data_IF_174928616275
#
_entry.id   IF_174928616275
#
_cell.length_a   1.000
_cell.length_b   1.000
_cell.length_c   1.000
_cell.angle_alpha   90.00
_cell.angle_beta   90.00
_cell.angle_gamma   90.00
#
_symmetry.space_group_name_H-M   'P 1'
#
loop_
_entity.id
_entity.type
_entity.pdbx_description
1 polymer ?
#
# COMPACT_ATOMS: atom_id res chain seq x y z
N UNK A 1 -47.62 -17.62 -20.68
CA UNK A 1 -47.43 -17.22 -19.85
C UNK A 1 -46.87 -15.91 -19.74
N UNK A 2 -46.79 -14.75 -19.58
CA UNK A 2 -45.88 -13.44 -19.91
C UNK A 2 -44.90 -14.00 -18.46
N UNK A 3 -43.36 -14.53 -18.75
CA UNK A 3 -42.11 -14.53 -17.37
C UNK A 3 -42.17 -13.43 -16.72
N UNK A 4 -42.34 -13.83 -15.30
CA UNK A 4 -42.35 -12.73 -14.46
C UNK A 4 -41.33 -11.89 -14.57
N UNK A 5 -41.20 -10.56 -14.90
CA UNK A 5 -39.29 -9.80 -14.70
C UNK A 5 -38.77 -10.00 -13.77
N UNK A 6 -37.60 -10.43 -14.00
CA UNK A 6 -36.34 -10.67 -12.76
C UNK A 6 -36.03 -9.18 -12.04
N UNK A 7 -35.59 -9.68 -10.98
CA UNK A 7 -35.63 -8.45 -10.08
C UNK A 7 -34.51 -7.48 -10.68
N UNK A 8 -35.03 -6.18 -10.51
CA UNK A 8 -34.40 -4.59 -10.92
C UNK A 8 -33.35 -4.46 -10.91
N UNK A 9 -32.19 -4.18 -12.00
CA UNK A 9 -30.91 -3.87 -11.47
C UNK A 9 -30.66 -3.08 -9.77
N UNK A 10 -29.40 -3.41 -9.53
CA UNK A 10 -28.94 -2.54 -8.44
C UNK A 10 -28.59 -1.29 -8.91
N UNK A 11 -28.93 -0.01 -8.58
CA UNK A 11 -27.69 0.87 -9.21
C UNK A 11 -27.34 1.50 -7.81
N UNK A 12 -26.06 2.02 -8.17
CA UNK A 12 -25.56 2.72 -7.49
C UNK A 12 -25.73 4.00 -6.87
N UNK A 13 -26.03 4.21 -5.61
CA UNK A 13 -26.25 5.76 -4.72
C UNK A 13 -24.34 6.42 -4.55
N UNK A 14 -24.24 7.44 -4.46
CA UNK A 14 -23.26 8.31 -3.83
C UNK A 14 -23.29 8.04 -2.58
N UNK A 15 -24.15 8.16 -1.88
CA UNK A 15 -24.35 7.42 -0.23
C UNK A 15 -23.23 6.08 -0.19
N UNK A 16 -23.19 5.41 -0.98
CA UNK A 16 -23.02 3.50 -1.48
C UNK A 16 -21.49 3.83 -1.58
N UNK A 17 -21.41 3.98 -2.42
CA UNK A 17 -20.31 4.51 -3.04
C UNK A 17 -18.96 5.22 -1.82
N UNK A 18 -19.60 6.40 -1.28
CA UNK A 18 -18.90 6.89 0.33
C UNK A 18 -18.61 5.78 1.02
N UNK A 19 -19.22 5.21 1.71
CA UNK A 19 -19.60 3.90 2.85
C UNK A 19 -18.45 2.84 1.89
N UNK A 20 -18.19 2.31 1.08
CA UNK A 20 -17.58 1.61 0.51
C UNK A 20 -16.32 1.80 0.46
N UNK A 21 -16.04 3.23 -0.02
CA UNK A 21 -14.63 3.81 0.05
C UNK A 21 -14.15 3.79 1.36
N UNK A 22 -14.96 4.40 2.26
CA UNK A 22 -14.55 4.43 3.79
C UNK A 22 -14.21 3.08 4.54
N UNK A 23 -15.38 2.13 4.12
CA UNK A 23 -14.74 0.64 4.68
C UNK A 23 -13.19 -0.06 4.10
N UNK A 24 -13.24 -0.01 3.01
CA UNK A 24 -12.26 -0.37 1.84
C UNK A 24 -10.58 0.26 2.39
N UNK A 25 -11.04 1.48 2.77
CA UNK A 25 -9.90 2.47 3.11
C UNK A 25 -9.46 1.74 4.68
N UNK A 26 -10.56 1.91 6.11
CA UNK A 26 -10.20 0.86 7.25
C UNK A 26 -9.80 -0.57 6.56
N UNK A 27 -9.90 -1.26 5.54
CA UNK A 27 -8.97 -2.52 5.07
C UNK A 27 -10.02 -3.67 5.98
N UNK A 28 -11.84 -3.32 5.86
CA UNK A 28 -12.84 -4.44 6.02
C UNK A 28 -12.97 -4.71 4.61
N UNK A 29 -12.69 -6.47 4.16
CA UNK A 29 -12.95 -7.07 3.37
C UNK A 29 -13.58 -7.01 2.47
N UNK A 30 -14.13 -7.39 1.40
CA UNK A 30 -15.24 -6.59 -0.06
C UNK A 30 -16.25 -7.43 0.58
N UNK A 31 -16.00 -8.81 1.06
CA UNK A 31 -17.22 -9.39 1.37
C UNK A 31 -18.10 -9.26 2.36
N UNK A 32 -17.55 -8.49 3.44
CA UNK A 32 -18.08 -7.87 4.53
C UNK A 32 -18.40 -6.65 3.97
N UNK A 33 -18.03 -5.85 3.50
CA UNK A 33 -18.66 -4.44 2.92
C UNK A 33 -20.19 -4.69 2.38
N UNK A 34 -20.02 -6.09 1.43
CA UNK A 34 -21.07 -6.79 0.75
C UNK A 34 -22.06 -6.75 1.63
N UNK A 35 -22.08 -7.56 2.56
CA UNK A 35 -22.95 -7.69 3.64
C UNK A 35 -23.48 -6.35 4.27
N UNK A 36 -23.08 -5.69 4.81
CA UNK A 36 -23.05 -4.58 5.45
C UNK A 36 -24.17 -3.96 4.39
N UNK A 37 -23.88 -3.37 2.77
CA UNK A 37 -25.14 -2.97 2.28
C UNK A 37 -26.01 -4.22 2.03
N UNK A 38 -26.22 -5.55 2.19
CA UNK A 38 -26.75 -6.23 1.64
C UNK A 38 -27.20 -6.40 0.10
N UNK A 39 -25.73 -6.37 -0.39
CA UNK A 39 -24.91 -6.60 -1.72
C UNK A 39 -24.69 -8.03 -2.13
N UNK A 40 -24.60 -8.73 -3.23
CA UNK A 40 -23.66 -9.54 -3.64
C UNK A 40 -22.69 -9.31 -3.73
N UNK A 41 -21.23 -10.22 -3.45
CA UNK A 41 -20.12 -10.02 -3.64
C UNK A 41 -19.43 -9.58 -5.06
N UNK A 42 -20.35 -10.06 -5.78
CA UNK A 42 -20.14 -9.82 -7.28
C UNK A 42 -20.75 -8.29 -7.63
N UNK A 43 -22.06 -8.16 -7.28
CA UNK A 43 -22.95 -6.74 -7.03
C UNK A 43 -21.88 -5.72 -7.00
N UNK A 44 -21.14 -6.14 -5.84
CA UNK A 44 -20.44 -4.94 -5.35
C UNK A 44 -19.05 -4.60 -6.33
N UNK A 45 -18.36 -5.71 -6.36
CA UNK A 45 -17.01 -5.59 -7.57
C UNK A 45 -17.48 -4.87 -9.01
N UNK A 46 -18.81 -5.42 -8.85
CA UNK A 46 -19.11 -5.00 -10.39
C UNK A 46 -19.39 -2.93 -10.48
N UNK A 47 -19.98 -2.70 -9.26
CA UNK A 47 -20.16 -1.17 -9.13
C UNK A 47 -19.59 -0.82 -8.27
N UNK A 48 -19.16 -0.67 -7.29
CA UNK A 48 -17.48 -0.28 -6.74
C UNK A 48 -16.11 -0.58 -7.04
N UNK A 49 -15.46 -1.12 -7.94
CA UNK A 49 -14.50 -1.81 -7.93
C UNK A 49 -13.55 -0.64 -7.79
N UNK A 50 -13.61 0.69 -8.44
CA UNK A 50 -12.45 1.61 -8.44
C UNK A 50 -12.58 2.63 -6.53
N UNK A 51 -13.76 2.27 -6.06
CA UNK A 51 -13.74 2.69 -4.33
C UNK A 51 -12.61 1.68 -3.60
N UNK A 52 -12.62 0.38 -3.73
CA UNK A 52 -12.00 -0.75 -3.08
C UNK A 52 -10.66 -0.69 -3.56
N UNK A 53 -10.41 -0.33 -4.85
CA UNK A 53 -8.79 -0.43 -5.57
C UNK A 53 -8.38 1.12 -4.80
N UNK A 54 -9.35 2.00 -4.87
CA UNK A 54 -8.27 3.14 -4.25
C UNK A 54 -8.51 3.44 -2.98
N UNK A 55 -9.53 2.92 -2.40
CA UNK A 55 -9.76 3.48 -0.88
C UNK A 55 -8.10 2.91 0.02
N UNK A 56 -7.79 2.08 -0.47
CA UNK A 56 -6.70 1.69 0.54
C UNK A 56 -5.11 2.55 0.08
N UNK A 57 -5.25 3.14 -1.14
CA UNK A 57 -4.26 3.97 -1.67
C UNK A 57 -4.12 5.30 -0.79
N UNK A 58 -5.74 5.46 -0.82
CA UNK A 58 -5.85 7.26 -0.42
C UNK A 58 -6.07 7.00 1.33
N UNK A 59 -6.20 5.99 1.90
CA UNK A 59 -6.11 5.77 3.37
C UNK A 59 -4.35 5.83 3.95
N UNK A 60 -3.73 5.14 3.41
CA UNK A 60 -2.36 5.01 3.66
C UNK A 60 -1.81 6.74 2.94
N UNK A 61 -2.20 7.53 1.84
CA UNK A 61 -1.46 8.48 1.80
C UNK A 61 -2.32 9.69 2.72
N UNK A 62 -3.28 9.49 3.26
CA UNK A 62 -3.94 10.45 4.40
C UNK A 62 -2.66 10.49 5.30
N UNK A 63 -2.51 9.23 6.35
CA UNK A 63 -2.06 8.65 7.43
C UNK A 63 -0.72 8.90 7.06
N UNK A 64 0.11 9.07 5.89
CA UNK A 64 1.05 9.33 5.67
C UNK A 64 0.86 10.81 5.80
N UNK A 65 0.26 12.02 5.21
CA UNK A 65 -0.01 13.55 5.47
C UNK A 65 0.30 13.71 6.40
N UNK A 66 -0.50 12.52 7.32
CA UNK A 66 -0.63 13.56 8.98
C UNK A 66 0.54 13.23 9.89
N UNK A 67 1.14 11.99 9.52
CA UNK A 67 2.54 11.31 9.85
C UNK A 67 3.28 12.67 9.52
N UNK A 68 3.31 12.71 8.39
CA UNK A 68 4.23 14.11 7.44
C UNK A 68 4.21 15.34 8.70
N UNK A 69 2.44 15.77 8.71
CA UNK A 69 2.35 17.67 9.43
C UNK A 69 2.53 17.24 10.79
N UNK A 70 2.81 16.05 11.54
CA UNK A 70 2.83 16.25 13.17
C UNK A 70 4.68 15.89 13.09
N UNK A 71 5.35 15.42 12.30
CA UNK A 71 6.78 15.21 12.03
C UNK A 71 7.51 16.80 11.67
N UNK A 72 6.72 17.64 10.67
CA UNK A 72 6.92 19.10 10.69
C UNK A 72 6.30 20.06 11.35
N UNK A 73 5.59 19.70 13.05
CA UNK A 73 5.24 20.51 13.13
C UNK A 73 4.86 20.25 14.86
N UNK A 74 4.20 20.79 15.41
CA UNK A 74 3.94 20.58 17.48
C UNK A 74 3.38 19.75 18.12
N UNK A 75 2.44 19.12 17.26
CA UNK A 75 1.34 18.16 17.69
C UNK A 75 1.90 16.88 17.93
N UNK A 76 2.55 16.36 18.91
CA UNK A 76 2.85 14.49 18.98
C UNK A 76 1.72 13.82 19.22
N UNK A 77 0.25 14.20 19.28
CA UNK A 77 -0.35 13.31 19.47
C UNK A 77 -0.67 12.46 18.57
N UNK A 78 -1.04 10.97 18.33
CA UNK A 78 -1.20 10.05 17.63
C UNK A 78 -0.12 9.84 15.94
N UNK A 79 1.21 10.30 16.54
CA UNK A 79 2.20 9.39 15.74
C UNK A 79 2.25 8.13 16.38
N UNK A 80 2.33 7.53 17.25
CA UNK A 80 2.56 6.35 17.22
C UNK A 80 1.59 5.14 16.28
N UNK A 81 0.17 5.82 16.56
CA UNK A 81 -0.63 5.14 15.73
C UNK A 81 -0.82 5.02 14.06
N UNK A 82 0.14 6.56 13.94
CA UNK A 82 0.68 6.59 12.45
C UNK A 82 1.11 5.64 11.56
N UNK A 83 2.83 5.88 12.65
CA UNK A 83 3.79 4.78 12.46
C UNK A 83 3.21 3.58 12.13
N UNK A 84 2.73 3.10 13.48
CA UNK A 84 1.92 1.41 13.28
C UNK A 84 1.24 0.88 11.90
N UNK A 85 0.19 2.02 11.63
CA UNK A 85 -0.38 2.17 10.20
C UNK A 85 0.26 2.35 9.30
N UNK A 86 1.18 2.72 9.04
CA UNK A 86 2.26 2.83 7.76
C UNK A 86 2.92 1.55 7.93
N UNK A 87 3.84 0.85 8.95
CA UNK A 87 4.59 -0.15 9.19
C UNK A 87 3.43 -1.12 8.85
N UNK A 88 2.19 -1.21 9.37
CA UNK A 88 1.51 -2.89 8.75
C UNK A 88 0.82 -2.90 8.00
N UNK A 89 0.33 -1.59 6.96
CA UNK A 89 -0.35 -1.50 6.05
C UNK A 89 0.26 -0.69 4.43
N UNK A 90 0.88 0.25 4.67
CA UNK A 90 1.52 0.66 3.79
C UNK A 90 3.26 -0.08 3.35
N UNK A 91 3.35 -1.31 4.30
CA UNK A 91 4.36 -1.77 3.70
C UNK A 91 5.65 -1.10 4.12
N UNK A 92 5.63 -0.20 4.99
CA UNK A 92 6.93 0.90 5.71
C UNK A 92 7.85 -0.43 6.12
N UNK A 93 9.39 0.00 6.20
CA UNK A 93 10.28 -1.02 7.08
C UNK A 93 11.23 0.01 7.61
N UNK A 94 11.55 0.18 8.25
CA UNK A 94 12.84 1.26 9.01
C UNK A 94 14.09 -0.18 7.85
N UNK A 95 14.99 0.55 7.13
CA UNK A 95 16.31 -0.45 7.07
C UNK A 95 17.52 -1.31 7.78
N UNK A 96 17.32 -2.87 7.24
CA UNK A 96 18.16 -2.89 8.77
C UNK A 96 19.65 -2.50 8.72
N UNK A 97 19.67 -2.82 9.94
CA UNK A 97 21.40 -2.13 9.69
C UNK A 97 22.12 -2.90 8.60
N UNK A 98 23.32 -2.71 8.79
CA UNK A 98 24.12 -3.23 7.30
C UNK A 98 24.72 -4.48 7.92
N UNK A 99 24.53 -4.89 9.46
CA UNK A 99 24.85 -5.88 10.38
C UNK A 99 23.70 -6.84 10.40
N UNK A 100 22.62 -6.69 9.75
CA UNK A 100 21.45 -7.63 9.89
C UNK A 100 21.07 -7.72 8.50
N UNK A 101 21.78 -7.68 7.50
CA UNK A 101 21.56 -8.29 6.05
C UNK A 101 21.45 -9.87 6.01
N UNK A 102 20.18 -10.12 5.54
CA UNK A 102 20.55 -11.99 5.35
C UNK A 102 21.86 -12.28 4.53
N UNK A 103 22.38 -13.21 4.76
CA UNK A 103 23.91 -13.48 4.48
C UNK A 103 23.64 -13.74 2.91
N UNK A 104 22.67 -13.75 2.12
CA UNK A 104 22.36 -13.69 0.88
C UNK A 104 22.80 -12.40 0.13
N UNK A 105 22.03 -11.37 0.90
CA UNK A 105 21.73 -10.05 0.55
C UNK A 105 23.52 -9.14 1.03
N UNK A 106 24.19 -9.74 2.28
CA UNK A 106 25.21 -9.49 2.30
C UNK A 106 26.33 -9.91 0.94
N UNK A 107 26.41 -11.13 0.91
CA UNK A 107 27.33 -11.23 -0.61
C UNK A 107 26.90 -11.03 -1.45
N UNK A 108 25.63 -10.41 -1.56
CA UNK A 108 25.50 -9.69 -2.93
C UNK A 108 26.34 -8.02 -2.78
N UNK A 109 25.80 -7.61 -1.69
CA UNK A 109 26.76 -6.10 -1.40
C UNK A 109 27.95 -6.13 -1.41
N UNK A 110 28.78 -7.70 -0.80
CA UNK A 110 29.96 -7.57 -0.63
C UNK A 110 30.90 -8.30 -2.23
N UNK A 111 30.00 -8.70 -3.04
CA UNK A 111 30.31 -9.04 -4.66
C UNK A 111 30.32 -7.67 -5.38
N UNK A 112 29.05 -6.47 -5.16
CA UNK A 112 28.82 -5.43 -5.61
C UNK A 112 30.65 -4.55 -5.41
N UNK A 113 30.71 -4.43 -4.28
CA UNK A 113 31.90 -3.99 -3.34
C UNK A 113 33.19 -4.95 -3.60
N UNK A 114 33.46 -5.67 -4.15
CA UNK A 114 34.33 -6.86 -3.56
C UNK A 114 35.70 -6.33 -4.35
N UNK A 115 35.92 -5.50 -5.35
CA UNK A 115 37.01 -5.26 -5.56
C UNK A 115 37.59 -3.83 -5.07
N UNK A 116 36.72 -2.95 -3.67
CA UNK A 116 37.33 -1.97 -3.11
C UNK A 116 38.23 -2.61 -2.21
N UNK A 117 39.33 -1.74 -2.56
CA UNK A 117 40.69 -1.57 -1.77
C UNK A 117 41.81 -3.04 -1.93
N UNK A 118 41.51 -3.68 -3.20
CA UNK A 118 42.47 -4.74 -3.87
C UNK A 118 43.24 -4.24 -4.37
N UNK A 119 44.09 -4.68 -5.49
CA UNK A 119 45.29 -4.10 -6.37
C UNK A 119 44.42 -3.97 -7.46
N UNK A 120 42.88 -4.95 -8.04
CA UNK A 120 42.45 -4.36 -9.06
C UNK A 120 41.46 -3.63 -9.18
N UNK A 121 41.43 -2.51 -8.10
CA UNK A 121 40.53 -2.03 -7.95
C UNK A 121 40.24 -0.91 -9.40
N UNK A 122 41.80 -0.52 -9.74
CA UNK A 122 42.06 0.34 -10.81
C UNK A 122 41.53 -0.06 -12.56
N UNK A 123 41.08 -0.99 -12.09
CA UNK A 123 40.60 -1.84 -13.67
C UNK A 123 39.28 -2.00 -13.81
N UNK A 124 38.37 -1.85 -12.71
CA UNK A 124 37.16 -1.79 -13.26
C UNK A 124 36.26 -0.26 -13.28
N UNK A 125 36.08 -0.52 -14.19
CA UNK A 125 35.15 1.03 -14.62
C UNK A 125 33.89 1.69 -13.58
N UNK A 126 34.04 2.76 -13.19
CA UNK A 126 32.68 2.37 -12.14
C UNK A 126 31.46 2.50 -12.87
N UNK A 127 30.41 2.04 -12.20
CA UNK A 127 29.12 1.48 -13.00
C UNK A 127 28.21 2.39 -13.36
N UNK A 128 28.66 3.92 -13.18
CA UNK A 128 28.34 4.82 -13.25
C UNK A 128 28.43 5.30 -15.26
N UNK A 129 29.45 4.62 -15.80
CA UNK A 129 29.93 4.40 -17.33
C UNK A 129 29.20 3.74 -18.42
N UNK A 130 28.51 2.87 -17.88
CA UNK A 130 27.71 1.80 -18.54
C UNK A 130 26.38 1.85 -19.73
N UNK A 131 26.24 3.51 -19.54
CA UNK A 131 24.61 3.67 -20.37
C UNK A 131 25.58 5.11 -20.92
N UNK A 132 26.24 4.83 -22.52
CA UNK A 132 26.09 5.35 -23.78
C UNK A 132 25.33 4.48 -24.73
#
# INVERSE_FOLDING_TARGET
MPRKPGRPAYTPTEKDRATVKTMSAFGIPDYEIARVLALDPKTLRKHFWTELEVGHVEANAKVAASLFKKATGDGREAVVAAIFWLKCRAGWRERPAADELGKKEQRALEAETAERGTSWESLLEPASTRLQ
#
